data_IF_940147580393
#
_entry.id   IF_940147580393
#
_cell.length_a   1.000
_cell.length_b   1.000
_cell.length_c   1.000
_cell.angle_alpha   90.00
_cell.angle_beta   90.00
_cell.angle_gamma   90.00
#
_symmetry.space_group_name_H-M   'P 1'
#
loop_
_entity.id
_entity.type
_entity.pdbx_description
1 polymer ?
#
# COMPACT_ATOMS: atom_id res chain seq x y z
N UNK A 1 -24.17 28.53 43.71
CA UNK A 1 -24.98 27.30 43.09
C UNK A 1 -26.43 27.63 42.44
N UNK A 2 -26.03 27.73 41.38
CA UNK A 2 -27.21 27.89 40.21
C UNK A 2 -27.12 26.81 38.82
N UNK A 3 -28.46 25.89 39.80
CA UNK A 3 -28.52 24.59 38.20
C UNK A 3 -29.07 25.58 37.02
N UNK A 4 -28.69 25.97 36.22
CA UNK A 4 -29.30 25.96 35.20
C UNK A 4 -29.57 24.35 34.42
N UNK A 5 -30.93 24.04 34.49
CA UNK A 5 -31.42 23.08 33.65
C UNK A 5 -32.01 23.59 31.94
N UNK A 6 -30.69 23.04 31.04
CA UNK A 6 -31.54 23.21 29.55
C UNK A 6 -32.10 22.06 29.00
N UNK A 7 -33.40 22.01 28.99
CA UNK A 7 -33.79 20.82 28.15
C UNK A 7 -33.64 21.03 26.44
N UNK A 8 -32.66 20.37 25.77
CA UNK A 8 -32.84 20.31 24.59
C UNK A 8 -32.67 19.29 23.82
N UNK A 9 -33.80 18.67 23.32
CA UNK A 9 -34.10 17.49 22.66
C UNK A 9 -32.97 17.40 21.64
N UNK A 10 -31.86 16.31 21.84
CA UNK A 10 -31.23 16.17 20.12
C UNK A 10 -32.29 15.96 18.88
N UNK A 11 -31.61 16.54 17.99
CA UNK A 11 -32.45 16.09 16.93
C UNK A 11 -31.85 15.08 16.46
N UNK A 12 -33.31 13.94 16.10
CA UNK A 12 -33.17 12.87 15.89
C UNK A 12 -32.01 12.87 14.75
N UNK A 13 -31.10 11.89 14.67
CA UNK A 13 -30.18 11.51 13.50
C UNK A 13 -30.55 11.39 12.39
N UNK A 14 -30.35 12.35 11.43
CA UNK A 14 -30.88 12.13 10.19
C UNK A 14 -29.80 11.14 9.29
N UNK A 15 -30.12 9.89 8.95
CA UNK A 15 -29.33 9.07 8.68
C UNK A 15 -28.66 9.30 6.89
N UNK A 16 -29.11 10.47 6.68
CA UNK A 16 -28.92 10.79 5.03
C UNK A 16 -28.05 12.15 5.27
N UNK A 17 -27.59 12.69 6.26
CA UNK A 17 -26.73 13.47 6.29
C UNK A 17 -25.02 13.74 6.29
N UNK A 18 -24.94 12.43 6.60
CA UNK A 18 -23.42 12.28 5.56
C UNK A 18 -23.23 12.31 4.41
N UNK A 19 -23.38 13.68 4.09
CA UNK A 19 -22.99 13.48 2.47
C UNK A 19 -21.47 13.40 2.65
N UNK A 20 -21.70 11.92 1.91
CA UNK A 20 -20.09 11.43 1.40
C UNK A 20 -19.56 12.50 0.61
N UNK A 21 -18.48 13.79 1.25
CA UNK A 21 -17.94 13.85 -0.02
C UNK A 21 -17.67 13.25 -1.02
N UNK A 22 -18.76 13.19 -2.57
CA UNK A 22 -18.11 12.30 -3.41
C UNK A 22 -16.73 12.02 -3.22
N UNK A 23 -15.80 11.25 -2.68
CA UNK A 23 -14.86 10.43 -3.56
C UNK A 23 -14.54 9.81 -4.37
N UNK A 24 -13.48 10.11 -5.33
CA UNK A 24 -13.22 9.84 -6.66
C UNK A 24 -13.15 7.60 -6.73
N UNK A 25 -14.20 7.49 -5.44
CA UNK A 25 -13.68 5.90 -5.20
C UNK A 25 -14.89 5.16 -6.11
N UNK A 26 -13.93 4.74 -7.07
CA UNK A 26 -12.88 2.92 -7.40
C UNK A 26 -11.77 3.87 -7.90
N UNK A 27 -11.18 3.69 -7.61
CA UNK A 27 -9.74 3.31 -7.77
C UNK A 27 -9.68 1.79 -8.34
N UNK A 28 -10.25 1.56 -9.58
CA UNK A 28 -10.26 0.01 -9.95
C UNK A 28 -8.56 -0.39 -9.71
N UNK A 29 -8.32 -0.85 -8.75
CA UNK A 29 -7.05 -1.22 -8.67
C UNK A 29 -6.80 -2.80 -9.56
N UNK A 30 -5.67 -2.69 -10.36
CA UNK A 30 -5.56 -3.09 -11.36
C UNK A 30 -4.27 -3.89 -11.56
N UNK A 31 -3.31 -3.54 -10.14
CA UNK A 31 -1.81 -4.11 -10.42
C UNK A 31 -1.18 -3.72 -9.20
N UNK A 32 -1.27 -5.03 -8.38
CA UNK A 32 -0.55 -5.42 -7.26
C UNK A 32 1.10 -6.11 -7.39
N UNK A 33 1.80 -5.64 -6.46
CA UNK A 33 3.59 -6.13 -7.01
C UNK A 33 3.87 -6.29 -5.18
N UNK A 34 4.13 -7.64 -4.90
CA UNK A 34 5.01 -8.18 -4.06
C UNK A 34 6.54 -8.32 -4.18
N UNK A 35 7.35 -8.47 -2.87
CA UNK A 35 8.80 -8.93 -3.27
C UNK A 35 8.57 -9.47 -1.90
N UNK A 36 9.46 -11.14 -2.16
CA UNK A 36 9.43 -11.36 -0.72
C UNK A 36 8.19 -12.52 -0.69
N UNK A 37 7.53 -13.18 -1.88
CA UNK A 37 6.29 -13.71 -1.52
C UNK A 37 6.28 -15.44 -1.33
N UNK A 38 7.56 -15.88 -0.76
CA UNK A 38 8.09 -17.20 -0.36
C UNK A 38 6.39 -18.35 -0.35
N UNK A 39 6.25 -18.85 0.31
CA UNK A 39 5.05 -19.46 0.17
C UNK A 39 3.98 -19.16 0.20
N UNK A 40 3.44 -17.77 0.13
CA UNK A 40 2.34 -17.03 -0.03
C UNK A 40 1.47 -16.42 0.90
N UNK A 41 1.53 -16.50 2.14
CA UNK A 41 1.54 -16.12 3.34
C UNK A 41 0.49 -14.72 2.81
N UNK A 42 0.96 -12.87 2.38
CA UNK A 42 1.03 -11.99 2.18
C UNK A 42 -0.06 -12.56 0.95
N UNK A 43 0.40 -12.71 0.23
CA UNK A 43 -0.52 -12.90 -1.05
C UNK A 43 -1.62 -13.98 -0.97
N UNK A 44 -1.61 -14.66 -0.16
CA UNK A 44 -3.21 -15.16 0.36
C UNK A 44 -3.88 -14.02 0.94
N UNK A 45 -3.86 -13.40 1.33
CA UNK A 45 -4.10 -12.07 2.04
C UNK A 45 -5.06 -11.21 1.17
N UNK A 46 -3.77 -10.98 0.26
CA UNK A 46 -4.18 -9.81 -0.68
C UNK A 46 -4.91 -10.29 -1.71
N UNK A 47 -5.00 -11.12 -2.36
CA UNK A 47 -5.60 -11.80 -3.54
C UNK A 47 -6.84 -12.43 -2.86
N UNK A 48 -7.24 -12.49 -1.50
CA UNK A 48 -8.92 -12.55 -0.73
C UNK A 48 -9.23 -11.40 -0.62
N UNK A 49 -8.33 -9.87 -0.07
CA UNK A 49 -8.90 -8.68 -0.48
C UNK A 49 -9.76 -8.35 -1.60
N UNK A 50 -9.25 -8.38 -2.93
CA UNK A 50 -9.45 -7.97 -4.16
C UNK A 50 -10.11 -8.65 -4.74
N UNK A 51 -10.48 -9.89 -4.25
CA UNK A 51 -11.90 -10.73 -4.25
C UNK A 51 -12.91 -10.14 -3.86
N UNK A 52 -12.55 -9.95 -2.24
CA UNK A 52 -14.22 -9.28 -1.55
C UNK A 52 -14.10 -7.84 -2.15
N UNK A 53 -13.27 -7.90 -2.52
CA UNK A 53 -13.92 -6.11 -3.47
C UNK A 53 -14.13 -6.51 -4.65
N UNK A 54 -14.76 -7.32 -5.23
CA UNK A 54 -15.06 -8.03 -6.61
C UNK A 54 -14.17 -7.30 -7.86
N UNK A 55 -12.72 -7.00 -7.51
CA UNK A 55 -11.56 -6.59 -8.71
C UNK A 55 -11.25 -7.89 -9.35
N UNK A 56 -12.44 -8.19 -10.45
CA UNK A 56 -11.72 -9.03 -11.44
C UNK A 56 -10.95 -9.23 -12.11
N UNK A 57 -10.61 -7.96 -12.68
CA UNK A 57 -9.21 -7.84 -13.55
C UNK A 57 -7.91 -7.86 -12.48
N UNK A 58 -7.84 -7.53 -11.31
CA UNK A 58 -6.44 -6.91 -10.55
C UNK A 58 -5.80 -8.08 -10.90
N UNK A 59 -4.81 -8.25 -10.68
CA UNK A 59 -3.62 -9.03 -10.72
C UNK A 59 -2.58 -8.35 -9.71
N UNK A 60 -2.28 -9.78 -9.23
CA UNK A 60 -0.59 -9.70 -7.56
C UNK A 60 0.23 -10.18 -8.25
N UNK A 61 1.35 -9.58 -8.98
CA UNK A 61 2.64 -10.48 -9.05
C UNK A 61 3.53 -10.35 -8.03
N UNK A 62 3.93 -11.73 -7.56
CA UNK A 62 4.73 -11.85 -6.29
C UNK A 62 5.95 -12.21 -6.69
N UNK A 63 6.60 -11.84 -6.41
CA UNK A 63 8.36 -12.27 -6.74
C UNK A 63 8.99 -12.61 -5.48
N UNK A 64 9.62 -13.66 -5.82
CA UNK A 64 10.23 -14.53 -5.14
C UNK A 64 11.72 -15.20 -5.67
N UNK A 65 12.90 -15.00 -4.87
CA UNK A 65 14.24 -15.77 -5.40
C UNK A 65 14.46 -16.77 -5.28
N UNK A 66 14.03 -17.57 -3.82
CA UNK A 66 14.28 -18.37 -3.05
C UNK A 66 13.92 -19.60 -3.43
N UNK A 67 14.37 -20.79 -4.21
CA UNK A 67 14.05 -22.06 -4.82
C UNK A 67 13.69 -22.66 -3.67
N UNK A 68 13.65 -22.56 -1.86
CA UNK A 68 13.57 -23.48 -0.87
C UNK A 68 12.38 -23.60 -0.82
N UNK A 69 11.46 -22.68 -1.58
CA UNK A 69 9.70 -22.97 -1.09
C UNK A 69 9.20 -23.21 -2.60
N UNK A 70 7.92 -23.88 -2.36
CA UNK A 70 6.65 -24.27 -3.14
C UNK A 70 6.20 -22.64 -3.37
N UNK A 71 6.86 -21.78 -3.83
CA UNK A 71 6.04 -20.41 -4.09
C UNK A 71 4.54 -20.60 -4.39
N UNK A 72 3.60 -19.77 -3.30
CA UNK A 72 2.38 -19.60 -3.09
C UNK A 72 1.45 -20.90 -2.54
N UNK A 73 2.10 -21.93 -2.48
CA UNK A 73 1.56 -22.51 -1.90
C UNK A 73 0.33 -22.81 -0.72
N UNK A 74 0.75 -21.99 0.36
CA UNK A 74 -0.26 -21.65 1.17
C UNK A 74 -1.17 -20.50 0.17
N UNK A 75 -1.73 -20.64 -0.76
CA UNK A 75 -2.81 -19.31 -1.83
C UNK A 75 -3.93 -20.41 -2.18
N UNK A 76 -5.17 -20.52 -1.58
CA UNK A 76 -6.32 -21.53 -2.17
C UNK A 76 -6.76 -21.45 -3.61
N UNK A 77 -6.95 -22.60 -4.00
CA UNK A 77 -7.23 -22.64 -5.49
C UNK A 77 -7.91 -21.58 -6.17
N UNK A 78 -9.20 -21.54 -5.18
CA UNK A 78 -10.46 -20.14 -5.66
C UNK A 78 -9.65 -18.99 -5.72
N UNK A 79 -8.62 -18.67 -4.97
CA UNK A 79 -7.85 -17.18 -4.86
C UNK A 79 -6.82 -17.25 -6.53
N UNK A 80 -6.35 -18.41 -6.28
CA UNK A 80 -5.46 -17.65 -7.77
C UNK A 80 -6.46 -17.75 -9.08
N UNK A 81 -7.48 -17.58 -8.94
CA UNK A 81 -7.93 -17.34 -10.11
C UNK A 81 -9.16 -15.90 -10.19
N UNK A 82 -9.52 -15.99 -8.44
CA UNK A 82 -10.64 -15.53 -8.67
C UNK A 82 -10.81 -13.64 -8.74
N UNK A 83 -9.74 -12.92 -9.15
CA UNK A 83 -9.22 -11.56 -9.44
C UNK A 83 -7.87 -11.58 -10.09
N UNK A 84 -8.14 -11.42 -11.43
CA UNK A 84 -7.33 -11.08 -12.55
C UNK A 84 -6.14 -12.19 -13.17
N UNK A 85 -5.59 -12.94 -11.59
CA UNK A 85 -4.79 -14.07 -11.45
C UNK A 85 -3.87 -13.73 -10.54
N UNK A 86 -3.23 -14.80 -9.69
CA UNK A 86 -1.95 -14.60 -9.36
C UNK A 86 -0.97 -14.96 -9.64
N UNK A 87 0.40 -14.18 -10.04
CA UNK A 87 1.26 -14.03 -11.19
C UNK A 87 2.54 -14.63 -10.45
N UNK A 88 2.75 -15.62 -10.23
CA UNK A 88 4.05 -16.59 -9.76
C UNK A 88 5.50 -15.98 -10.64
N UNK A 89 6.27 -14.87 -10.11
CA UNK A 89 7.88 -14.50 -10.66
C UNK A 89 8.90 -14.93 -9.58
N UNK A 90 9.76 -16.18 -10.47
CA UNK A 90 10.74 -16.93 -10.23
C UNK A 90 11.86 -16.14 -10.37
N UNK A 91 12.50 -15.47 -9.64
CA UNK A 91 13.78 -14.69 -9.73
C UNK A 91 14.14 -13.31 -9.13
N UNK A 92 15.18 -12.43 -9.41
CA UNK A 92 15.48 -11.24 -8.43
C UNK A 92 14.32 -10.00 -9.12
N UNK A 93 14.25 -9.25 -8.46
CA UNK A 93 13.25 -8.29 -8.77
C UNK A 93 14.09 -7.09 -9.81
N UNK A 94 15.59 -6.87 -9.68
CA UNK A 94 16.03 -6.63 -10.40
C UNK A 94 15.86 -6.76 -11.80
N UNK A 95 15.94 -8.34 -12.31
CA UNK A 95 15.74 -8.66 -13.34
C UNK A 95 14.64 -8.10 -14.23
N UNK A 96 13.33 -8.24 -13.26
CA UNK A 96 12.02 -8.74 -13.64
C UNK A 96 11.93 -6.56 -13.91
N UNK A 97 12.86 -5.94 -13.24
CA UNK A 97 12.12 -4.44 -13.26
C UNK A 97 13.15 -3.94 -14.81
N UNK A 98 14.36 -4.52 -14.77
CA UNK A 98 15.30 -4.45 -16.18
C UNK A 98 14.78 -4.89 -17.40
N UNK A 99 13.66 -5.82 -17.34
CA UNK A 99 12.81 -7.08 -18.46
C UNK A 99 11.64 -6.47 -18.49
N UNK A 100 11.32 -4.84 -18.34
CA UNK A 100 10.03 -4.61 -18.11
C UNK A 100 8.74 -5.77 -17.81
N UNK A 101 9.02 -6.57 -17.40
CA UNK A 101 7.96 -7.44 -17.08
C UNK A 101 7.43 -7.15 -15.75
N UNK A 102 7.39 -6.14 -15.27
CA UNK A 102 6.41 -5.69 -14.46
C UNK A 102 5.61 -4.46 -15.02
N UNK A 103 4.58 -4.43 -14.42
CA UNK A 103 3.75 -3.18 -14.31
C UNK A 103 4.41 -1.82 -14.94
N UNK A 104 3.70 -1.05 -15.18
CA UNK A 104 4.55 0.54 -15.71
C UNK A 104 4.12 1.52 -14.58
N UNK A 105 2.81 0.89 -14.27
CA UNK A 105 1.81 1.88 -13.21
C UNK A 105 1.34 0.73 -12.34
N UNK A 106 1.51 0.19 -11.28
CA UNK A 106 1.06 0.13 -9.86
C UNK A 106 0.31 0.39 -8.40
N UNK A 107 -0.74 -0.52 -8.25
CA UNK A 107 -1.54 0.54 -7.17
C UNK A 107 -1.12 0.29 -5.66
N UNK A 108 -0.39 -0.63 -5.61
CA UNK A 108 0.21 -1.52 -4.34
C UNK A 108 1.64 -1.57 -4.30
N UNK A 109 2.87 -1.49 -3.89
CA UNK A 109 3.84 -2.54 -3.51
C UNK A 109 4.30 -2.70 -1.91
N UNK A 110 4.11 -4.13 -1.75
CA UNK A 110 4.73 -4.86 -0.48
C UNK A 110 5.96 -5.34 -1.06
N UNK A 111 7.35 -4.53 0.24
CA UNK A 111 7.76 -5.45 0.41
C UNK A 111 7.75 -6.12 1.57
N UNK A 112 8.30 -7.69 1.45
CA UNK A 112 8.85 -8.68 2.31
C UNK A 112 10.44 -8.97 1.74
N UNK A 113 11.08 -8.88 0.91
CA UNK A 113 12.31 -9.48 0.52
C UNK A 113 13.30 -9.11 1.24
N UNK A 114 14.62 -9.18 1.21
CA UNK A 114 15.43 -8.79 1.97
C UNK A 114 15.50 -7.84 2.91
N UNK A 115 15.76 -7.62 3.97
CA UNK A 115 15.45 -6.90 5.27
C UNK A 115 17.01 -6.33 5.38
N UNK A 116 17.60 -6.21 4.25
CA UNK A 116 18.63 -5.26 4.43
C UNK A 116 18.48 -3.57 3.91
N UNK A 117 18.81 -3.13 4.91
CA UNK A 117 18.91 -1.64 4.59
C UNK A 117 18.95 -1.21 3.07
N UNK A 118 19.62 -1.10 2.70
CA UNK A 118 20.18 -1.52 1.25
C UNK A 118 19.13 -1.68 0.28
N UNK A 119 18.84 -3.51 0.19
CA UNK A 119 17.41 -3.53 -0.76
C UNK A 119 16.55 -2.76 -0.11
N UNK A 120 16.19 -2.81 0.96
CA UNK A 120 14.55 -2.07 1.09
C UNK A 120 14.06 -0.62 1.19
N UNK A 121 15.32 0.38 0.98
CA UNK A 121 15.58 1.24 0.24
C UNK A 121 15.39 1.56 -1.16
N UNK A 122 16.05 0.65 -1.94
CA UNK A 122 16.54 0.82 -3.35
C UNK A 122 15.31 0.03 -3.65
N UNK A 123 14.27 -0.89 -3.33
CA UNK A 123 12.83 -1.18 -3.90
C UNK A 123 11.78 -0.09 -3.65
N UNK A 124 12.21 0.71 -2.67
CA UNK A 124 11.11 1.88 -2.31
C UNK A 124 11.58 2.56 -3.50
N UNK A 125 12.28 3.47 -3.48
CA UNK A 125 12.74 4.01 -4.99
C UNK A 125 12.41 3.69 -6.39
N UNK A 126 12.39 2.51 -6.25
CA UNK A 126 12.21 1.39 -7.71
C UNK A 126 10.23 2.10 -7.59
N UNK A 127 9.40 1.43 -6.76
CA UNK A 127 8.54 1.50 -6.92
C UNK A 127 7.77 2.52 -6.55
N UNK A 128 8.04 3.33 -5.75
CA UNK A 128 7.33 4.50 -5.23
C UNK A 128 7.31 5.49 -6.50
N UNK A 129 7.98 5.87 -7.79
CA UNK A 129 7.39 5.96 -8.66
C UNK A 129 6.31 5.37 -9.42
N UNK A 130 6.32 3.90 -9.36
CA UNK A 130 5.01 3.06 -10.16
C UNK A 130 3.97 3.30 -9.09
N UNK A 131 4.16 3.92 -7.97
CA UNK A 131 2.73 3.57 -7.88
C UNK A 131 2.07 5.22 -8.75
N UNK A 132 0.58 4.17 -8.45
CA UNK A 132 -0.67 5.48 -9.63
C UNK A 132 -0.84 6.17 -8.04
N UNK A 133 -1.49 7.59 -8.64
CA UNK A 133 -2.17 8.77 -7.85
C UNK A 133 -2.84 7.56 -6.36
N UNK A 134 -2.46 7.88 -5.33
CA UNK A 134 -3.19 7.37 -4.20
C UNK A 134 -2.84 5.73 -3.94
N UNK A 135 -1.81 4.85 -4.71
CA UNK A 135 -1.07 4.39 -4.61
C UNK A 135 -0.90 3.70 -2.89
N UNK A 136 -0.66 2.63 -2.89
CA UNK A 136 -0.26 2.40 -1.42
C UNK A 136 1.46 1.93 -1.18
N UNK A 137 2.63 2.34 -0.69
CA UNK A 137 3.54 1.62 -0.20
C UNK A 137 3.54 0.58 1.13
N UNK A 138 3.51 -0.42 1.10
CA UNK A 138 3.67 -1.50 2.49
C UNK A 138 5.16 -2.29 2.67
N UNK A 139 5.95 -1.78 3.86
CA UNK A 139 6.44 -2.42 3.92
C UNK A 139 6.98 -3.72 5.14
N UNK A 140 7.31 -5.10 5.25
CA UNK A 140 7.28 -6.06 6.27
C UNK A 140 8.75 -5.38 7.02
N UNK A 141 9.02 -5.40 8.63
CA UNK A 141 9.97 -5.64 9.34
C UNK A 141 10.78 -3.92 9.27
N UNK A 142 10.03 -2.94 9.07
CA UNK A 142 10.38 -1.48 9.06
C UNK A 142 10.91 -1.19 10.39
N UNK A 143 10.99 -2.35 11.15
CA UNK A 143 11.83 -2.04 12.92
C UNK A 143 13.48 -2.15 12.31
N UNK A 144 13.71 -3.14 11.52
CA UNK A 144 14.79 -3.74 11.44
C UNK A 144 16.00 -3.32 11.24
N UNK A 145 15.78 -2.14 10.70
CA UNK A 145 16.79 -0.97 9.87
C UNK A 145 15.93 0.48 9.65
N UNK A 146 16.92 1.76 9.27
CA UNK A 146 16.55 2.69 9.01
C UNK A 146 15.84 3.01 7.69
N UNK A 147 15.48 2.35 6.63
CA UNK A 147 15.38 2.19 5.60
C UNK A 147 14.03 3.05 5.23
N UNK A 148 13.17 2.31 5.86
CA UNK A 148 11.35 2.97 6.01
C UNK A 148 11.67 4.14 6.68
N UNK A 149 11.94 4.69 8.05
CA UNK A 149 11.53 5.95 8.00
C UNK A 149 12.60 6.76 7.42
N UNK A 150 14.11 6.88 6.89
CA UNK A 150 14.29 7.38 5.90
C UNK A 150 13.70 7.74 4.53
N UNK A 151 12.93 6.49 4.17
CA UNK A 151 12.05 6.92 2.69
C UNK A 151 11.14 7.89 3.11
N UNK A 152 10.65 7.43 4.21
CA UNK A 152 9.03 8.35 4.36
C UNK A 152 9.73 9.96 4.79
N UNK A 153 10.86 10.08 5.36
CA UNK A 153 11.32 11.48 5.92
C UNK A 153 11.99 12.11 4.33
N UNK A 154 12.37 11.31 2.85
CA UNK A 154 12.54 11.80 1.98
C UNK A 154 11.15 12.18 0.94
N UNK A 155 10.27 12.00 1.53
CA UNK A 155 9.26 12.03 0.97
C UNK A 155 8.27 12.85 1.35
N UNK A 156 8.28 13.28 3.13
CA UNK A 156 8.05 14.28 3.69
C UNK A 156 8.63 15.89 4.11
N UNK A 157 7.65 16.99 3.56
CA UNK A 157 8.47 18.12 4.32
C UNK A 157 7.67 18.55 4.79
N UNK A 158 8.28 19.88 5.30
CA UNK A 158 7.28 20.89 6.09
C UNK A 158 8.22 22.13 6.43
N UNK A 159 7.31 23.09 6.61
CA UNK A 159 7.92 24.81 7.30
C UNK A 159 8.44 24.72 8.29
N UNK A 160 9.84 25.33 7.94
CA UNK A 160 10.96 24.85 9.48
C UNK A 160 10.38 25.75 10.76
N UNK A 161 9.46 26.70 10.60
CA UNK A 161 9.16 27.87 11.64
C UNK A 161 7.94 27.37 12.47
N UNK A 162 7.22 26.82 11.55
CA UNK A 162 5.48 26.34 11.97
C UNK A 162 5.60 24.64 12.17
N UNK A 163 6.31 24.21 11.39
CA UNK A 163 6.36 22.42 11.54
C UNK A 163 4.88 21.99 11.29
N UNK A 164 4.57 22.72 10.46
CA UNK A 164 3.25 21.86 9.25
C UNK A 164 3.70 21.34 8.35
N UNK A 165 3.23 20.84 7.75
CA UNK A 165 3.44 19.88 6.34
C UNK A 165 3.30 20.84 5.68
N UNK A 166 4.50 20.99 4.58
CA UNK A 166 4.33 21.72 3.19
C UNK A 166 3.65 20.62 2.18
N UNK A 167 2.42 21.12 2.14
CA UNK A 167 1.54 20.09 1.44
C UNK A 167 2.01 19.92 -0.24
N UNK A 168 2.79 21.10 -0.69
CA UNK A 168 3.14 20.93 -2.14
C UNK A 168 4.51 20.12 -2.16
N UNK A 169 4.93 19.73 -1.09
CA UNK A 169 6.45 19.41 -1.41
C UNK A 169 6.03 17.75 -0.77
N UNK A 170 5.26 17.58 -0.19
CA UNK A 170 5.29 16.39 0.50
C UNK A 170 4.53 15.56 -0.44
N UNK A 171 5.10 14.62 -0.56
CA UNK A 171 4.63 13.46 -2.15
C UNK A 171 3.72 11.97 -0.97
N UNK A 172 3.37 12.08 0.21
CA UNK A 172 2.27 11.08 0.64
C UNK A 172 1.35 11.90 1.28
N UNK A 173 0.24 11.31 1.79
CA UNK A 173 -0.72 12.06 2.49
C UNK A 173 -0.85 11.20 3.74
N UNK A 174 -0.39 9.96 3.41
CA UNK A 174 -1.18 9.55 5.14
C UNK A 174 0.75 8.18 5.31
N UNK A 175 1.56 8.41 6.15
CA UNK A 175 2.66 6.91 6.74
C UNK A 175 2.15 6.33 7.64
N UNK A 176 2.83 5.72 8.16
CA UNK A 176 2.42 5.48 9.75
C UNK A 176 3.98 3.83 9.15
N UNK A 177 3.48 3.55 11.10
CA UNK A 177 3.49 2.35 11.26
C UNK A 177 2.81 1.54 12.02
N UNK A 178 2.60 -0.16 11.93
CA UNK A 178 2.02 -1.07 13.33
C UNK A 178 3.11 -1.70 13.48
N UNK A 179 3.29 -1.74 14.72
CA UNK A 179 4.33 -3.25 15.22
C UNK A 179 5.56 -3.16 13.67
N UNK A 180 5.61 -4.36 12.97
CA UNK A 180 6.39 -4.41 12.01
C UNK A 180 6.17 -3.98 10.60
N UNK A 181 4.74 -3.53 10.53
CA UNK A 181 4.26 -3.18 9.52
C UNK A 181 4.47 -1.59 8.92
N UNK A 182 4.90 -1.44 8.07
CA UNK A 182 5.10 -0.42 7.88
C UNK A 182 4.47 0.10 6.30
N UNK A 183 4.14 1.57 6.54
CA UNK A 183 2.75 1.95 5.28
C UNK A 183 2.75 3.72 4.90
N UNK A 184 2.67 3.92 3.31
CA UNK A 184 2.88 5.27 2.97
C UNK A 184 1.89 5.03 1.86
N UNK A 185 0.93 6.06 1.30
CA UNK A 185 0.36 6.47 0.58
C UNK A 185 0.54 7.60 -0.38
N UNK A 186 0.82 6.91 -1.23
CA UNK A 186 1.03 8.23 -2.54
C UNK A 186 0.18 9.05 -2.48
N UNK A 187 0.62 10.73 -2.93
CA UNK A 187 -0.21 11.89 -2.98
C UNK A 187 -0.70 11.87 -4.58
N UNK A 188 -1.96 12.01 -4.26
CA UNK A 188 -2.96 12.39 -5.79
C UNK A 188 -1.94 13.89 -6.54
N UNK A 189 -1.29 13.78 -7.83
CA UNK A 189 -0.60 15.09 -8.09
C UNK A 189 -1.78 15.96 -8.84
N UNK A 190 -3.39 15.19 -8.95
CA UNK A 190 -4.38 15.40 -9.50
C UNK A 190 -5.31 16.47 -8.27
N UNK A 191 -4.99 16.23 -7.26
CA UNK A 191 -5.61 16.99 -6.51
C UNK A 191 -4.93 18.58 -5.45
N UNK A 192 -3.80 19.10 -6.66
CA UNK A 192 -3.69 20.03 -6.34
C UNK A 192 -3.98 21.70 -7.15
#
# INVERSE_FOLDING_TARGET
MRVFQRQGKAPPDDPARIQTRSTPFYAMWDSVVESGGFIGMSSAFILKALADEKLATAKLYSIEWSEECEQGALIPNELRSASGGFVPMRGKVEDFLKGDQLPRSIDMFLHDSSHSYRHMLWEFRQFWPRLSDGGLLVSHDVQMNAAFPEFVTKTYAHDKKTGRRDEQRTSHYEWGRWGYIGFAVKKNRSAS
#
